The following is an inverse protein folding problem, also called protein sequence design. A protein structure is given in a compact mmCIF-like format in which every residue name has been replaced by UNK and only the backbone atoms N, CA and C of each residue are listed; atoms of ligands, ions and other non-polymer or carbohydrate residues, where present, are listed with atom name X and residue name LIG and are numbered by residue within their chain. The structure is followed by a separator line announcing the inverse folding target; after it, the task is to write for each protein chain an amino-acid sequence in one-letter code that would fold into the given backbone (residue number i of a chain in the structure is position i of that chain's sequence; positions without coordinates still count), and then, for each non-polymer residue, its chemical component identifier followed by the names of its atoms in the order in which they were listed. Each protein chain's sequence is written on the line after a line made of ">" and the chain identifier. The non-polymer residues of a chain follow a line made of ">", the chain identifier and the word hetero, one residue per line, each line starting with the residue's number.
data_IF_896010057868
#
_entry.id   IF_896010057868
#
_cell.length_a   1.000
_cell.length_b   1.000
_cell.length_c   1.000
_cell.angle_alpha   90.00
_cell.angle_beta   90.00
_cell.angle_gamma   90.00
#
_symmetry.space_group_name_H-M   'P 1'
#
loop_
_entity.id
_entity.type
_entity.pdbx_description
1 polymer ?
#
# COMPACT_ATOMS: atom_id res chain seq x y z
N UNK A 1 19.00 0.21 24.50
CA UNK A 1 18.61 -1.26 24.59
C UNK A 1 18.70 -1.85 25.81
N UNK A 2 18.16 -2.55 26.47
CA UNK A 2 18.09 -3.11 27.72
C UNK A 2 17.69 -5.20 27.08
N UNK A 3 18.06 -5.37 27.80
CA UNK A 3 17.79 -7.23 28.41
C UNK A 3 15.75 -7.06 27.98
N UNK A 4 15.80 -7.77 27.31
CA UNK A 4 14.27 -8.05 26.69
C UNK A 4 13.83 -8.99 25.97
N UNK A 5 12.36 -9.40 25.95
CA UNK A 5 12.21 -10.39 24.39
C UNK A 5 11.10 -9.74 24.05
N UNK A 6 10.33 -9.68 23.02
CA UNK A 6 9.64 -8.94 21.75
C UNK A 6 8.80 -10.22 20.96
N UNK A 7 7.79 -9.79 20.91
CA UNK A 7 6.82 -10.63 19.96
C UNK A 7 5.78 -10.46 18.97
N UNK A 8 5.15 -10.65 17.78
CA UNK A 8 4.42 -10.41 17.33
C UNK A 8 3.21 -10.55 18.11
N UNK A 9 1.67 -10.16 18.57
CA UNK A 9 0.42 -10.35 19.06
C UNK A 9 0.22 -12.41 17.96
N UNK A 10 0.30 -13.22 18.63
CA UNK A 10 0.11 -14.52 18.22
C UNK A 10 -1.15 -14.54 18.80
N UNK A 11 -1.96 -15.02 18.02
CA UNK A 11 -3.53 -15.88 18.39
C UNK A 11 -3.51 -17.15 19.39
N UNK A 12 -2.01 -17.87 18.97
CA UNK A 12 -2.14 -18.99 20.05
C UNK A 12 -1.33 -18.47 21.12
N UNK A 13 -2.26 -18.46 22.61
CA UNK A 13 -1.64 -17.75 24.02
C UNK A 13 -0.34 -19.16 24.39
N UNK A 14 -0.30 -20.06 23.65
CA UNK A 14 0.38 -21.35 24.12
C UNK A 14 1.56 -21.41 23.37
N UNK A 15 1.68 -20.87 22.68
CA UNK A 15 3.66 -21.02 22.09
C UNK A 15 4.48 -19.59 21.63
N UNK A 16 4.44 -18.90 22.86
CA UNK A 16 5.04 -17.20 22.44
C UNK A 16 6.44 -17.49 22.02
N UNK A 17 6.89 -18.22 20.98
CA UNK A 17 8.12 -17.88 20.72
C UNK A 17 8.77 -16.41 20.30
N UNK A 18 9.34 -15.77 21.16
CA UNK A 18 9.69 -14.22 20.83
C UNK A 18 10.45 -14.53 19.30
N UNK A 19 9.77 -13.02 18.44
CA UNK A 19 10.42 -12.94 17.36
C UNK A 19 11.85 -11.74 17.59
N UNK A 20 12.07 -11.60 18.51
CA UNK A 20 13.33 -10.46 19.01
C UNK A 20 13.75 -11.16 19.86
N UNK A 21 14.69 -10.67 20.31
CA UNK A 21 15.78 -10.98 21.96
C UNK A 21 16.49 -10.54 22.16
N UNK A 22 16.86 -9.55 22.67
CA UNK A 22 17.65 -8.51 23.13
C UNK A 22 18.34 -9.25 24.56
N UNK A 23 19.74 -10.02 23.81
CA UNK A 23 20.37 -10.77 25.39
C UNK A 23 21.67 -9.68 26.19
N UNK A 24 21.91 -8.91 25.78
CA UNK A 24 22.86 -7.28 26.19
C UNK A 24 22.57 -6.22 26.19
N UNK A 25 22.63 -5.51 26.97
CA UNK A 25 22.93 -3.97 27.40
C UNK A 25 23.33 -3.17 26.06
N UNK A 26 22.83 -2.54 25.97
CA UNK A 26 23.31 -1.56 24.43
C UNK A 26 22.94 0.17 24.63
N UNK A 27 24.16 0.86 24.61
CA UNK A 27 23.81 1.90 24.34
C UNK A 27 24.19 2.26 23.17
N UNK A 28 22.99 3.19 22.54
CA UNK A 28 23.86 4.03 20.96
C UNK A 28 23.80 5.09 21.85
N UNK A 29 24.98 5.86 21.18
CA UNK A 29 25.19 7.53 21.73
C UNK A 29 24.42 8.64 20.80
N UNK A 30 24.60 9.63 20.71
CA UNK A 30 23.48 10.68 20.14
C UNK A 30 24.80 10.89 18.64
N UNK A 31 24.22 10.93 17.90
CA UNK A 31 24.97 11.70 16.74
C UNK A 31 25.79 9.83 15.90
N UNK A 32 25.52 8.89 17.07
CA UNK A 32 26.01 7.89 16.04
C UNK A 32 25.49 7.02 14.89
N UNK A 33 25.85 6.15 13.62
CA UNK A 33 25.56 6.28 12.51
C UNK A 33 26.02 4.32 13.09
N UNK A 34 24.30 3.73 12.85
CA UNK A 34 24.59 2.85 13.06
C UNK A 34 23.81 1.53 12.00
N UNK A 35 24.62 0.65 11.78
CA UNK A 35 24.27 -0.11 10.83
C UNK A 35 23.37 -1.65 11.05
N UNK A 36 22.28 -2.18 11.08
CA UNK A 36 21.74 -3.63 11.59
C UNK A 36 21.76 -4.66 10.11
N UNK A 37 22.91 -5.41 9.82
CA UNK A 37 22.87 -6.30 9.18
C UNK A 37 23.05 -7.86 9.43
N UNK A 38 22.61 -8.94 8.53
CA UNK A 38 21.95 -10.06 8.76
C UNK A 38 21.70 -10.69 7.30
N UNK A 39 21.19 -12.22 7.60
CA UNK A 39 21.02 -12.72 6.55
C UNK A 39 19.13 -12.31 6.11
N UNK A 40 19.25 -12.83 5.00
CA UNK A 40 16.99 -12.65 5.20
C UNK A 40 16.03 -13.39 5.72
N UNK A 41 15.15 -12.72 6.65
CA UNK A 41 14.62 -13.24 7.97
C UNK A 41 15.36 -13.06 9.21
N UNK A 42 16.92 -12.90 9.15
CA UNK A 42 17.30 -12.66 11.11
C UNK A 42 16.63 -11.63 11.67
N UNK A 43 15.84 -10.73 11.11
CA UNK A 43 14.79 -10.26 12.03
C UNK A 43 15.25 -8.32 12.20
N UNK A 44 16.47 -8.13 11.34
CA UNK A 44 16.30 -6.76 11.19
C UNK A 44 15.07 -5.72 11.16
N UNK A 45 14.36 -6.09 10.24
CA UNK A 45 12.96 -5.04 10.36
C UNK A 45 12.43 -5.03 11.48
N UNK A 46 12.27 -6.49 12.33
CA UNK A 46 11.43 -6.56 13.73
C UNK A 46 12.56 -5.90 14.87
N UNK A 47 13.92 -5.75 14.65
CA UNK A 47 14.21 -4.82 15.62
C UNK A 47 14.09 -3.47 15.08
N UNK A 48 14.31 -2.72 14.01
CA UNK A 48 13.86 -1.89 13.74
C UNK A 48 12.80 -1.36 14.37
N UNK A 49 11.54 -2.24 14.61
CA UNK A 49 10.18 -1.99 14.62
C UNK A 49 10.21 -2.40 16.51
N UNK A 50 11.09 -2.98 17.10
CA UNK A 50 11.49 -3.34 18.64
C UNK A 50 11.80 -1.79 19.18
N UNK A 51 12.15 -1.13 18.10
CA UNK A 51 12.84 0.58 18.80
C UNK A 51 12.25 1.43 18.31
N UNK A 52 10.92 1.30 17.53
CA UNK A 52 10.00 1.99 17.33
C UNK A 52 8.41 2.04 18.16
N UNK A 53 8.63 0.95 18.97
CA UNK A 53 7.76 0.25 20.35
C UNK A 53 6.29 -0.33 19.37
N UNK A 54 6.50 -0.85 18.00
CA UNK A 54 5.21 -1.75 17.24
C UNK A 54 5.42 -2.43 17.72
N UNK A 55 6.13 -3.63 18.10
CA UNK A 55 6.48 -4.93 18.49
C UNK A 55 6.64 -4.98 19.97
N UNK A 56 5.29 -5.41 20.66
CA UNK A 56 4.96 -5.34 22.02
C UNK A 56 6.01 -6.27 22.89
N UNK A 57 6.62 -6.06 23.93
CA UNK A 57 7.65 -6.26 24.61
C UNK A 57 6.78 -7.64 25.91
N UNK A 58 6.97 -8.46 25.54
CA UNK A 58 6.94 -9.72 26.67
C UNK A 58 7.41 -9.79 27.77
N UNK A 59 8.71 -9.62 27.84
CA UNK A 59 9.54 -9.88 29.07
C UNK A 59 11.14 -8.93 29.12
N UNK A 60 11.58 -8.45 30.05
CA UNK A 60 12.41 -7.19 30.47
C UNK A 60 12.22 -6.44 30.26
N UNK A 61 13.61 -5.34 30.58
CA UNK A 61 13.28 -3.88 30.02
C UNK A 61 12.91 -3.18 28.71
N UNK A 62 12.16 -2.53 28.58
CA UNK A 62 11.94 -2.18 27.13
C UNK A 62 13.03 -1.38 26.37
N UNK A 63 13.11 -1.11 25.14
CA UNK A 63 13.39 0.05 24.42
C UNK A 63 13.34 1.10 25.01
N UNK A 64 14.06 2.07 25.55
CA UNK A 64 14.43 3.58 25.33
C UNK A 64 14.88 4.44 24.33
N UNK A 65 14.24 5.53 23.77
CA UNK A 65 14.81 6.23 22.94
C UNK A 65 13.99 7.72 23.45
N UNK A 66 15.50 8.39 23.42
CA UNK A 66 14.78 9.90 23.77
C UNK A 66 14.80 10.66 21.91
N UNK A 67 14.16 11.77 22.10
CA UNK A 67 13.76 12.52 21.09
C UNK A 67 12.73 11.84 19.71
N UNK A 68 12.76 13.00 19.09
CA UNK A 68 11.43 12.58 17.73
C UNK A 68 12.32 11.42 16.85
N UNK A 69 11.74 10.63 16.27
CA UNK A 69 12.10 9.76 15.19
C UNK A 69 11.21 9.78 14.02
N UNK A 70 11.99 9.62 13.34
CA UNK A 70 11.94 9.30 11.34
C UNK A 70 11.98 8.09 11.55
N UNK A 71 11.09 7.49 10.73
CA UNK A 71 10.71 6.37 9.82
C UNK A 71 10.77 5.98 8.29
N UNK A 72 11.59 5.33 7.64
CA UNK A 72 11.62 4.68 6.70
C UNK A 72 11.56 3.35 6.18
N UNK A 73 10.05 2.43 5.93
CA UNK A 73 10.25 1.59 5.87
C UNK A 73 10.65 0.70 4.72
N UNK A 74 10.99 -0.59 4.78
CA UNK A 74 11.26 -1.33 3.47
C UNK A 74 10.10 -1.07 2.16
N UNK A 75 8.87 -1.15 2.34
CA UNK A 75 8.11 -0.55 1.20
C UNK A 75 7.61 0.61 1.49
N UNK A 76 8.60 1.19 0.32
CA UNK A 76 7.99 3.11 -0.14
C UNK A 76 6.62 3.24 0.08
N UNK A 77 5.58 4.17 1.11
CA UNK A 77 4.62 4.28 0.95
C UNK A 77 4.46 6.14 0.72
N UNK A 78 3.61 6.34 -0.12
CA UNK A 78 3.44 7.52 -1.05
C UNK A 78 2.04 8.31 -0.85
N UNK A 79 1.80 9.05 -0.43
CA UNK A 79 0.53 10.00 -0.18
C UNK A 79 0.24 10.31 -2.10
N UNK A 80 -1.39 10.05 -2.12
CA UNK A 80 -2.27 10.95 -3.40
C UNK A 80 -1.67 12.59 -2.61
N UNK A 81 -1.09 13.46 -3.92
CA UNK A 81 -0.91 14.44 -3.39
C UNK A 81 0.54 15.43 -4.89
N UNK A 82 0.96 16.08 -4.07
CA UNK A 82 2.38 16.39 -4.85
C UNK A 82 3.70 15.84 -4.55
N UNK A 83 4.39 15.75 -5.56
CA UNK A 83 6.02 15.64 -5.10
C UNK A 83 6.11 16.12 -3.64
N UNK A 84 5.59 17.62 -3.74
CA UNK A 84 6.18 18.71 -2.38
C UNK A 84 5.40 18.19 -1.74
N UNK A 85 4.24 18.04 -1.29
CA UNK A 85 3.70 17.82 -0.36
C UNK A 85 3.91 16.09 0.41
N UNK A 86 4.09 15.23 -0.69
CA UNK A 86 5.03 14.02 0.11
C UNK A 86 6.45 13.99 0.93
N UNK A 87 6.91 15.28 0.75
CA UNK A 87 8.14 15.48 0.97
C UNK A 87 7.78 16.41 2.03
N UNK A 88 7.00 17.40 2.09
CA UNK A 88 6.92 18.88 3.02
C UNK A 88 5.83 17.41 4.49
N UNK A 89 5.36 16.79 3.83
CA UNK A 89 4.74 15.90 5.21
C UNK A 89 3.70 17.03 6.03
N UNK A 90 3.07 18.01 5.93
CA UNK A 90 2.40 18.67 6.57
C UNK A 90 3.45 20.28 7.18
N UNK A 91 4.29 19.73 6.91
CA UNK A 91 5.50 20.97 7.80
C UNK A 91 5.36 22.33 6.46
N UNK A 92 5.72 23.87 7.03
CA UNK A 92 6.20 24.44 6.09
C UNK A 92 7.30 24.47 5.39
N UNK A 93 7.35 25.17 4.69
CA UNK A 93 8.34 24.71 3.42
C UNK A 93 9.33 26.08 3.88
N UNK A 94 10.45 25.70 4.64
CA UNK A 94 12.23 26.37 4.42
C UNK A 94 12.69 26.19 2.98
N UNK A 95 12.65 26.61 2.00
CA UNK A 95 13.12 26.68 0.67
C UNK A 95 14.43 26.13 0.48
N UNK A 96 15.30 26.28 1.53
CA UNK A 96 17.27 26.08 1.42
C UNK A 96 17.31 24.51 2.16
N UNK A 97 16.42 24.43 3.11
CA UNK A 97 16.32 23.06 3.71
C UNK A 97 15.90 22.16 2.55
N UNK A 98 14.76 22.95 2.17
CA UNK A 98 13.90 21.79 1.14
C UNK A 98 15.07 21.39 -0.50
N UNK A 99 15.76 22.57 -0.77
CA UNK A 99 16.60 22.60 -2.04
C UNK A 99 17.87 21.65 -0.74
N UNK A 100 18.60 21.68 -0.28
CA UNK A 100 19.10 20.67 0.44
C UNK A 100 19.03 19.15 0.03
N UNK A 101 17.86 18.93 1.02
CA UNK A 101 16.93 17.50 0.64
C UNK A 101 16.79 17.15 -0.59
N UNK A 102 16.07 17.83 -1.59
CA UNK A 102 15.99 17.26 -2.78
C UNK A 102 17.55 16.90 -3.58
N UNK A 103 18.62 17.89 -3.31
CA UNK A 103 20.03 17.42 -3.72
C UNK A 103 20.89 16.12 -3.29
N UNK A 104 20.51 15.99 -1.23
CA UNK A 104 21.33 15.31 -0.95
C UNK A 104 20.44 13.60 -1.23
N UNK A 105 18.75 13.96 -1.59
CA UNK A 105 18.34 12.50 -1.89
C UNK A 105 18.34 11.93 -3.36
N UNK A 106 18.60 13.26 -4.52
CA UNK A 106 18.85 12.76 -5.60
C UNK A 106 17.81 12.90 -6.56
N UNK A 107 17.11 13.71 -5.72
CA UNK A 107 15.62 14.08 -6.71
C UNK A 107 15.63 15.35 -7.50
N UNK A 108 16.55 16.01 -7.73
CA UNK A 108 16.74 17.38 -8.82
C UNK A 108 16.16 16.69 -9.72
N UNK A 109 17.57 15.52 -10.39
CA UNK A 109 16.93 15.01 -11.61
C UNK A 109 15.75 14.86 -12.17
N UNK A 110 15.00 13.57 -11.26
CA UNK A 110 13.72 13.20 -11.60
C UNK A 110 12.58 15.07 -11.77
N UNK A 111 13.32 15.58 -10.54
CA UNK A 111 12.05 16.99 -10.72
C UNK A 111 12.18 17.94 -11.99
N UNK A 112 13.72 17.79 -12.67
CA UNK A 112 14.24 18.12 -13.98
C UNK A 112 12.96 17.90 -15.36
N UNK A 113 13.23 16.59 -15.12
CA UNK A 113 12.74 15.82 -16.19
C UNK A 113 10.94 15.78 -15.72
N UNK A 114 10.18 15.95 -14.94
CA UNK A 114 9.25 16.29 -14.80
C UNK A 114 8.08 17.26 -15.02
N UNK A 115 7.88 17.08 -16.26
CA UNK A 115 6.61 18.75 -16.51
C UNK A 115 6.50 19.83 -15.57
N UNK A 116 5.88 19.66 -14.28
CA UNK A 116 5.02 20.06 -13.57
C UNK A 116 6.48 20.67 -12.34
N UNK A 117 7.26 19.86 -12.46
CA UNK A 117 8.49 19.48 -11.39
C UNK A 117 7.92 19.17 -10.04
N UNK A 118 8.25 19.73 -8.80
CA UNK A 118 8.25 19.26 -7.90
C UNK A 118 6.62 19.34 -7.16
N UNK A 119 5.77 20.12 -8.08
CA UNK A 119 4.48 19.85 -8.13
C UNK A 119 3.68 18.90 -8.98
N UNK A 120 4.20 17.89 -9.55
CA UNK A 120 4.20 16.84 -10.35
C UNK A 120 2.96 15.95 -9.50
N UNK A 121 1.52 15.59 -9.93
CA UNK A 121 0.93 15.12 -8.83
C UNK A 121 1.55 13.25 -8.80
N UNK A 122 1.39 13.28 -7.91
CA UNK A 122 1.07 11.64 -7.88
C UNK A 122 -0.12 10.62 -7.32
N UNK A 123 0.03 9.66 -8.15
CA UNK A 123 -1.13 8.94 -8.08
C UNK A 123 -1.58 8.37 -6.79
N UNK A 124 -2.75 7.26 -6.60
CA UNK A 124 -2.94 6.49 -5.46
C UNK A 124 -1.69 5.43 -5.32
N UNK A 125 -1.17 5.47 -4.39
CA UNK A 125 0.04 4.85 -3.82
C UNK A 125 1.37 5.07 -4.98
N UNK A 126 1.42 6.21 -5.17
CA UNK A 126 2.38 6.51 -6.15
C UNK A 126 2.25 5.74 -7.59
N UNK A 127 1.26 4.86 -8.30
CA UNK A 127 1.50 4.64 -9.60
C UNK A 127 2.27 5.17 -10.58
N UNK A 128 2.55 6.34 -10.86
CA UNK A 128 3.08 6.75 -11.92
C UNK A 128 4.59 7.00 -11.50
N UNK A 129 5.08 6.61 -10.23
CA UNK A 129 6.79 6.32 -9.77
C UNK A 129 7.51 5.51 -10.16
N UNK A 130 8.94 4.98 -10.40
CA UNK A 130 9.26 3.96 -10.36
C UNK A 130 9.67 3.60 -8.44
N UNK A 131 10.25 2.59 -8.40
CA UNK A 131 10.26 2.06 -6.88
C UNK A 131 11.76 2.95 -6.49
N UNK A 132 12.57 2.84 -7.18
CA UNK A 132 13.48 4.15 -6.85
C UNK A 132 13.07 5.80 -6.27
N UNK A 133 12.26 6.15 -7.12
CA UNK A 133 11.77 6.92 -7.11
C UNK A 133 10.65 7.56 -5.64
N UNK A 134 10.10 6.19 -5.69
CA UNK A 134 9.16 6.44 -4.56
C UNK A 134 10.39 6.59 -3.10
N UNK A 135 11.23 5.46 -3.11
CA UNK A 135 12.17 5.30 -2.31
C UNK A 135 13.11 7.09 -1.76
N UNK A 136 13.13 7.60 -2.69
CA UNK A 136 14.14 9.13 -2.60
C UNK A 136 13.32 10.05 -1.94
N UNK A 137 11.98 9.79 -2.68
CA UNK A 137 10.79 10.92 -1.68
C UNK A 137 10.26 10.33 -0.59
N UNK A 138 10.38 8.89 0.02
CA UNK A 138 10.23 8.99 1.20
C UNK A 138 11.43 9.48 2.24
N UNK A 139 12.63 9.02 1.30
CA UNK A 139 13.76 9.21 2.33
C UNK A 139 13.57 10.83 2.71
N UNK A 140 13.51 11.57 1.31
CA UNK A 140 13.40 13.06 1.54
C UNK A 140 12.53 13.62 2.36
N UNK A 141 11.16 12.88 2.72
CA UNK A 141 10.17 13.36 3.86
C UNK A 141 10.89 12.82 5.29
N UNK A 142 11.58 12.17 5.64
CA UNK A 142 12.43 11.61 6.72
C UNK A 142 12.79 12.55 6.98
N UNK A 143 14.15 12.84 6.01
CA UNK A 143 15.22 13.89 6.31
C UNK A 143 14.57 15.47 6.52
N UNK A 144 13.71 15.60 5.88
CA UNK A 144 12.38 17.01 5.89
C UNK A 144 12.25 17.02 7.06
N UNK A 145 11.69 15.96 7.90
CA UNK A 145 11.09 15.82 9.50
C UNK A 145 12.34 16.64 10.27
N UNK A 146 13.44 16.42 10.00
CA UNK A 146 14.44 17.00 11.07
C UNK A 146 14.55 16.12 12.06
N UNK A 147 13.88 14.95 12.72
CA UNK A 147 13.87 14.24 13.55
C UNK A 147 15.06 14.12 14.46
N UNK A 148 15.12 13.75 15.92
CA UNK A 148 16.64 13.49 16.61
C UNK A 148 17.52 12.36 16.05
N UNK A 149 16.42 11.21 15.92
CA UNK A 149 17.10 9.72 15.64
C UNK A 149 16.33 9.06 14.37
N UNK A 150 16.91 8.58 13.20
CA UNK A 150 16.63 7.67 12.17
C UNK A 150 16.40 6.73 12.27
N UNK A 151 15.05 6.03 11.40
CA UNK A 151 15.36 4.84 11.96
C UNK A 151 14.58 4.35 10.20
N UNK A 152 16.33 3.41 10.06
CA UNK A 152 15.89 3.48 8.05
C UNK A 152 16.05 1.83 7.65
N UNK A 153 14.83 1.69 7.24
CA UNK A 153 14.54 -0.64 6.76
C UNK A 153 15.28 -0.71 5.12
N UNK A 154 16.37 -0.72 4.92
CA UNK A 154 16.80 -1.34 3.83
C UNK A 154 16.57 0.44 2.92
N UNK A 155 17.12 1.67 3.29
CA UNK A 155 16.96 2.33 2.35
C UNK A 155 17.32 2.60 1.34
N UNK A 156 18.30 1.66 0.70
CA UNK A 156 18.85 1.92 -0.78
C UNK A 156 18.67 0.58 -1.91
N UNK A 157 17.94 -0.29 -1.34
CA UNK A 157 17.25 -0.93 -1.83
C UNK A 157 16.75 -1.35 -3.83
N UNK A 158 15.85 -0.46 -3.66
CA UNK A 158 15.41 -0.13 -5.36
C UNK A 158 16.06 0.73 -5.84
N UNK A 159 16.88 1.26 -5.68
CA UNK A 159 17.83 1.94 -6.79
C UNK A 159 18.86 1.85 -7.00
N UNK A 160 19.68 1.98 -8.02
CA UNK A 160 20.91 1.77 -8.53
C UNK A 160 22.57 1.60 -7.84
N UNK A 161 23.51 1.50 -8.11
CA UNK A 161 24.06 1.27 -6.96
C UNK A 161 25.08 2.96 -6.87
N UNK A 162 25.21 3.16 -8.33
CA UNK A 162 25.39 5.03 -8.02
C UNK A 162 24.65 5.89 -7.76
N UNK A 163 23.41 5.95 -7.71
CA UNK A 163 22.39 6.65 -6.84
C UNK A 163 22.10 6.22 -5.16
N UNK A 164 22.48 4.54 -5.05
CA UNK A 164 22.68 4.32 -3.39
C UNK A 164 23.91 5.26 -3.21
N UNK A 165 24.90 5.19 -3.18
CA UNK A 165 26.17 5.94 -3.28
C UNK A 165 26.22 7.28 -3.03
N UNK A 166 25.40 7.73 -3.58
CA UNK A 166 25.21 9.21 -3.55
C UNK A 166 24.37 9.73 -2.44
N UNK A 167 23.13 8.64 -2.06
CA UNK A 167 22.25 8.79 -0.97
C UNK A 167 23.12 8.37 0.41
N UNK A 168 23.68 7.27 0.16
CA UNK A 168 24.58 6.89 1.40
C UNK A 168 25.60 8.50 1.69
N UNK A 169 26.50 9.13 1.03
CA UNK A 169 27.07 10.04 1.32
C UNK A 169 26.59 11.54 1.81
N UNK A 170 24.96 12.13 0.80
CA UNK A 170 25.06 13.15 0.76
C UNK A 170 23.77 13.35 1.62
N UNK A 171 22.85 11.93 1.77
CA UNK A 171 22.22 12.39 2.81
C UNK A 171 22.48 11.89 3.84
N UNK A 172 23.14 10.23 3.71
CA UNK A 172 22.70 9.51 5.29
C UNK A 172 24.06 9.77 6.19
N UNK A 173 25.27 10.31 5.50
CA UNK A 173 26.87 11.03 6.12
C UNK A 173 26.69 12.33 5.93
N UNK A 174 26.35 13.16 5.37
CA UNK A 174 26.50 14.56 5.15
C UNK A 174 25.02 15.58 5.81
N UNK A 175 24.00 15.11 5.54
CA UNK A 175 22.42 15.82 5.94
C UNK A 175 22.26 15.34 7.13
N UNK A 176 22.74 14.13 7.64
CA UNK A 176 22.32 13.39 8.85
C UNK A 176 23.45 13.36 9.77
N UNK A 177 24.56 13.78 9.57
CA UNK A 177 25.93 14.16 10.24
C UNK A 177 25.17 14.21 11.57
N UNK A 178 25.03 15.25 11.98
CA UNK A 178 24.80 15.62 13.25
C UNK A 178 23.43 14.88 14.18
N UNK A 179 22.95 13.90 13.66
CA UNK A 179 21.57 12.51 14.00
C UNK A 179 22.23 11.83 14.22
N UNK A 180 21.27 10.82 14.92
CA UNK A 180 21.53 9.37 14.96
C UNK A 180 20.73 8.73 14.23
N UNK A 181 21.11 7.91 13.56
CA UNK A 181 20.80 7.22 12.58
C UNK A 181 20.73 5.38 12.63
N UNK A 182 19.95 4.50 12.43
CA UNK A 182 20.15 3.46 12.31
C UNK A 182 19.31 2.79 11.29
N UNK A 183 20.27 2.43 10.33
CA UNK A 183 19.73 1.58 9.35
C UNK A 183 19.72 0.37 8.85
N UNK A 184 19.00 -0.76 8.96
CA UNK A 184 18.80 -2.12 8.15
C UNK A 184 19.56 -2.05 6.69
N UNK A 185 20.46 -2.70 6.31
CA UNK A 185 21.06 -2.66 5.09
C UNK A 185 21.57 -4.49 4.41
N UNK A 186 21.36 -4.64 3.59
CA UNK A 186 21.58 -6.00 3.31
C UNK A 186 23.28 -5.96 2.13
N UNK A 187 23.56 -4.48 1.95
CA UNK A 187 24.51 -4.12 1.30
C UNK A 187 26.08 -3.68 2.24
N UNK A 188 27.04 -4.78 1.78
CA UNK A 188 27.86 -4.73 3.05
C UNK A 188 28.54 -3.39 2.78
N UNK A 189 28.76 -3.01 1.01
CA UNK A 189 29.33 -1.15 0.87
C UNK A 189 29.26 -0.56 2.35
N UNK A 190 28.45 -0.22 2.70
CA UNK A 190 27.69 0.54 3.58
C UNK A 190 27.92 0.44 5.23
N UNK A 191 28.79 -0.54 5.58
CA UNK A 191 29.23 -1.21 6.74
C UNK A 191 30.18 -0.51 7.46
N UNK A 192 31.57 -0.44 6.83
CA UNK A 192 32.40 0.45 7.05
C UNK A 192 32.62 1.94 7.85
N UNK A 193 31.13 2.44 7.06
CA UNK A 193 31.40 3.56 7.43
C UNK A 193 30.71 4.10 8.83
N UNK A 194 30.03 2.93 9.22
CA UNK A 194 28.92 2.82 10.69
C UNK A 194 30.12 3.38 12.02
N UNK A 195 29.53 3.73 13.01
CA UNK A 195 30.54 4.04 14.04
C UNK A 195 29.93 2.68 14.85
N UNK A 196 28.96 2.00 14.56
CA UNK A 196 28.79 -0.14 14.92
C UNK A 196 28.07 -0.49 13.68
N UNK A 197 28.26 -1.43 13.80
CA UNK A 197 27.67 -2.74 13.38
C UNK A 197 26.34 -3.24 14.42
N UNK A 198 25.93 -3.69 13.98
CA UNK A 198 25.06 -5.12 14.78
C UNK A 198 24.71 -6.52 13.38
N UNK A 199 25.08 -7.26 14.13
CA UNK A 199 25.23 -8.56 12.94
C UNK A 199 23.89 -9.67 14.18
N UNK A 200 22.84 -9.39 13.44
CA UNK A 200 21.89 -10.32 13.29
C UNK A 200 21.78 -11.76 12.84
N UNK A 201 21.34 -12.27 13.87
CA UNK A 201 21.02 -13.94 13.29
C UNK A 201 19.63 -15.01 14.39
N UNK A 202 18.83 -15.25 13.46
CA UNK A 202 17.65 -15.45 13.88
C UNK A 202 16.91 -14.70 15.15
N UNK A 203 16.84 -13.66 15.20
CA UNK A 203 15.97 -12.60 15.86
C UNK A 203 16.77 -12.58 17.04
N UNK A 204 18.43 -12.56 17.62
CA UNK A 204 19.34 -12.22 18.38
C UNK A 204 20.76 -11.28 17.92
N UNK A 205 20.99 -10.29 18.63
CA UNK A 205 21.95 -9.60 18.03
C UNK A 205 23.58 -10.75 18.28
N UNK A 206 24.01 -11.27 17.50
CA UNK A 206 25.10 -12.30 17.84
C UNK A 206 26.57 -11.61 17.92
N UNK A 207 27.00 -10.14 16.85
CA UNK A 207 28.05 -9.61 17.17
C UNK A 207 27.52 -8.20 17.15
N UNK A 208 28.34 -7.41 17.82
CA UNK A 208 28.62 -5.64 17.60
C UNK A 208 29.65 -5.10 18.30
N UNK A 209 30.00 -4.59 17.00
CA UNK A 209 31.33 -3.92 17.07
C UNK A 209 31.39 -2.84 15.70
N UNK A 210 32.90 -2.31 16.19
CA UNK A 210 33.82 -1.19 14.42
C UNK A 210 33.80 -2.41 13.11
N UNK A 211 33.50 -2.05 12.16
CA UNK A 211 33.13 -3.04 11.25
C UNK A 211 34.58 -3.82 10.87
N UNK A 212 35.93 -3.00 11.59
CA UNK A 212 37.54 -3.55 11.03
C UNK A 212 37.55 -4.30 12.36
N UNK A 213 36.84 -4.69 13.27
CA UNK A 213 36.70 -5.74 14.40
C UNK A 213 36.38 -6.76 14.32
N UNK A 214 34.96 -6.38 13.60
CA UNK A 214 33.76 -7.77 13.16
C UNK A 214 34.58 -8.32 12.05
N UNK A 215 35.78 -7.79 11.07
CA UNK A 215 36.04 -8.11 10.05
C UNK A 215 37.26 -9.69 10.27
N UNK A 216 38.07 -9.01 11.20
CA UNK A 216 38.97 -9.33 11.61
C UNK A 216 38.90 -10.87 12.59
N UNK A 217 37.95 -10.83 13.18
CA UNK A 217 37.06 -12.37 13.32
C UNK A 217 36.65 -13.36 12.48
N UNK A 218 37.73 -14.22 11.85
CA UNK A 218 37.41 -14.90 10.94
C UNK A 218 36.47 -16.39 11.33
N UNK A 219 36.21 -16.57 12.51
CA UNK A 219 34.72 -17.67 12.69
C UNK A 219 33.58 -16.38 13.25
N UNK A 220 33.28 -15.31 12.89
CA UNK A 220 32.35 -14.10 13.20
C UNK A 220 31.87 -14.69 12.04
N UNK A 221 29.99 -14.27 12.36
CA UNK A 221 29.25 -14.03 11.67
C UNK A 221 28.97 -13.53 10.62
N UNK A 222 29.60 -12.39 10.85
CA UNK A 222 29.45 -11.31 9.89
C UNK A 222 30.43 -11.69 8.89
N UNK A 223 31.71 -12.38 8.90
CA UNK A 223 32.16 -12.57 7.84
C UNK A 223 31.77 -14.19 7.34
N UNK A 224 31.47 -15.10 7.89
CA UNK A 224 29.98 -15.86 7.22
C UNK A 224 29.01 -15.44 6.45
N UNK A 225 28.29 -14.11 6.57
CA UNK A 225 27.53 -14.08 5.86
C UNK A 225 28.12 -13.14 4.72
N UNK A 226 29.11 -12.63 4.84
CA UNK A 226 29.88 -12.02 3.39
C UNK A 226 30.49 -13.03 2.67
N UNK A 227 31.06 -13.92 3.06
CA UNK A 227 31.36 -15.21 2.23
C UNK A 227 29.80 -16.11 1.53
N UNK A 228 28.78 -16.18 2.44
CA UNK A 228 27.72 -16.67 1.49
C UNK A 228 27.21 -15.25 1.06
N UNK A 229 26.94 -14.46 0.74
CA UNK A 229 27.08 -13.57 -0.25
C UNK A 229 27.87 -13.08 -1.33
N UNK A 230 29.07 -13.59 -1.17
CA UNK A 230 30.02 -13.77 -2.09
C UNK A 230 29.90 -14.60 -3.08
N UNK A 231 29.13 -15.84 -2.69
CA UNK A 231 28.78 -16.94 -3.40
C UNK A 231 27.65 -16.94 -3.76
N UNK A 232 26.42 -16.69 -3.62
CA UNK A 232 25.46 -15.94 -4.29
C UNK A 232 25.24 -15.01 -5.45
N UNK A 233 26.82 -14.20 -5.29
CA UNK A 233 26.59 -13.08 -6.43
C UNK A 233 27.44 -13.97 -7.65
N UNK A 234 28.30 -14.16 -7.29
CA UNK A 234 29.35 -15.55 -7.97
C UNK A 234 28.23 -16.31 -8.66
N UNK A 235 27.45 -17.09 -8.63
CA UNK A 235 26.69 -17.84 -9.09
C UNK A 235 25.40 -17.16 -10.24
N UNK A 236 25.27 -15.79 -10.25
CA UNK A 236 24.87 -14.69 -10.82
C UNK A 236 25.56 -14.32 -11.96
N UNK A 237 26.88 -14.03 -11.53
CA UNK A 237 27.77 -13.57 -12.58
C UNK A 237 29.14 -14.46 -12.38
N UNK A 238 29.06 -15.52 -13.24
CA UNK A 238 29.97 -16.18 -12.92
C UNK A 238 31.35 -15.18 -13.68
N UNK A 239 32.47 -15.88 -12.90
CA UNK A 239 33.63 -14.54 -13.40
C UNK A 239 34.44 -15.31 -14.83
N UNK A 240 34.30 -14.18 -15.45
CA UNK A 240 35.15 -14.56 -16.52
C UNK A 240 36.77 -14.77 -16.30
N UNK A 241 36.91 -15.85 -17.06
CA UNK A 241 38.74 -16.04 -16.84
C UNK A 241 39.02 -15.44 -17.90
N UNK A 242 40.24 -14.17 -17.03
CA UNK A 242 41.05 -13.44 -18.04
C UNK A 242 41.91 -14.42 -18.90
N UNK A 243 42.19 -14.80 -19.76
CA UNK A 243 43.10 -15.37 -20.14
C UNK A 243 43.19 -14.32 -21.48
N UNK A 244 44.80 -13.74 -21.08
CA UNK A 244 45.47 -12.34 -21.43
C UNK A 244 46.28 -13.41 -23.62
N UNK A 245 45.56 -12.66 -24.18
CA UNK A 245 46.46 -12.32 -25.55
C UNK A 245 45.84 -12.89 -26.54
N UNK A 246 44.55 -12.42 -27.43
CA UNK A 246 45.04 -12.07 -28.93
C UNK A 246 43.90 -11.07 -29.28
N UNK A 247 43.76 -10.02 -30.36
CA UNK A 247 43.22 -9.46 -30.67
C UNK A 247 42.36 -10.53 -32.37
N UNK A 248 41.49 -10.43 -32.19
CA UNK A 248 40.67 -10.06 -33.51
C UNK A 248 39.07 -9.91 -33.32
N UNK A 249 39.02 -8.52 -33.94
CA UNK A 249 37.89 -8.51 -34.47
C UNK A 249 36.36 -9.30 -34.34
N UNK A 250 35.20 -8.76 -33.80
CA UNK A 250 33.90 -9.90 -33.87
C UNK A 250 32.46 -8.68 -33.89
N UNK A 251 32.10 -8.23 -34.87
CA UNK A 251 30.77 -8.44 -35.19
C UNK A 251 29.89 -7.82 -34.21
N UNK A 252 29.14 -6.96 -34.17
CA UNK A 252 27.69 -6.60 -33.63
C UNK A 252 26.59 -7.78 -34.24
N UNK A 253 26.39 -8.36 -33.38
CA UNK A 253 24.86 -9.29 -33.44
C UNK A 253 23.78 -8.61 -32.28
N UNK A 254 23.41 -7.79 -32.58
CA UNK A 254 22.24 -7.55 -31.91
C UNK A 254 21.23 -9.22 -31.84
N UNK A 255 20.99 -9.53 -30.12
CA UNK A 255 19.66 -10.34 -30.11
C UNK A 255 18.69 -9.22 -29.87
N UNK A 256 17.86 -9.26 -31.05
CA UNK A 256 16.13 -8.93 -30.75
C UNK A 256 15.37 -9.77 -29.67
N UNK A 257 15.03 -8.94 -28.74
CA UNK A 257 13.77 -9.69 -27.75
C UNK A 257 12.96 -8.57 -28.51
N UNK A 258 11.78 -9.68 -29.44
CA UNK A 258 10.72 -9.13 -29.73
C UNK A 258 9.60 -9.26 -28.35
N UNK A 259 9.07 -7.77 -28.57
CA UNK A 259 7.71 -7.63 -27.76
C UNK A 259 6.84 -7.23 -28.62
N UNK A 260 5.81 -8.49 -28.60
CA UNK A 260 4.68 -8.42 -29.77
C UNK A 260 4.32 -6.70 -29.47
N UNK A 261 4.27 -6.03 -30.38
CA UNK A 261 2.91 -4.72 -30.29
C UNK A 261 1.88 -4.89 -31.19
N UNK A 262 0.99 -4.89 -30.98
CA UNK A 262 -0.29 -4.61 -31.88
C UNK A 262 -0.10 -3.33 -32.18
N UNK A 263 -0.42 -3.08 -33.91
CA UNK A 263 -0.55 -1.62 -33.30
C UNK A 263 -1.65 -1.25 -34.50
N UNK A 264 -2.63 0.18 -33.79
CA UNK A 264 -3.47 0.72 -34.52
C UNK A 264 -3.37 1.90 -34.00
N UNK A 265 -3.66 3.17 -35.04
CA UNK A 265 -3.03 4.33 -35.51
C UNK A 265 -3.28 5.75 -34.42
N UNK A 266 -2.47 6.24 -34.26
CA UNK A 266 -1.91 7.86 -34.20
C UNK A 266 -2.44 8.68 -33.57
N UNK A 267 -2.39 9.05 -32.42
CA UNK A 267 -2.31 10.68 -31.98
C UNK A 267 -2.26 11.13 -30.83
N UNK A 268 -1.39 12.10 -31.39
CA UNK A 268 -0.92 12.71 -30.19
C UNK A 268 -1.48 13.69 -28.88
N UNK A 269 -1.22 12.63 -28.11
CA UNK A 269 -2.31 13.34 -26.77
C UNK A 269 -1.29 13.46 -25.96
N UNK A 270 -1.35 14.67 -25.00
CA UNK A 270 -0.78 15.22 -23.81
C UNK A 270 -1.45 14.29 -22.55
N UNK A 271 -0.95 13.75 -22.29
CA UNK A 271 -1.31 12.61 -20.82
C UNK A 271 -1.76 13.49 -19.47
N UNK A 272 -2.49 14.37 -20.15
CA UNK A 272 -3.19 15.39 -18.20
C UNK A 272 -3.73 14.25 -17.83
N UNK A 273 -3.14 13.43 -16.96
CA UNK A 273 -3.87 12.72 -15.93
C UNK A 273 -3.97 13.84 -14.94
N UNK A 274 -5.51 14.41 -14.87
CA UNK A 274 -6.29 15.15 -14.57
C UNK A 274 -7.21 13.43 -13.08
N UNK A 275 -6.77 13.27 -11.99
CA UNK A 275 -7.79 12.69 -11.27
C UNK A 275 -9.02 13.30 -11.36
N UNK A 276 -9.40 12.38 -11.87
CA UNK A 276 -10.84 12.79 -11.48
C UNK A 276 -11.60 12.72 -10.58
N UNK A 277 -11.47 13.71 -9.57
CA UNK A 277 -12.46 14.08 -8.18
C UNK A 277 -13.90 13.15 -9.01
N UNK A 278 -14.41 12.53 -7.76
CA UNK A 278 -15.72 11.56 -7.92
C UNK A 278 -16.79 13.23 -7.47
N UNK A 279 -17.02 13.53 -8.21
CA UNK A 279 -17.98 14.38 -8.38
C UNK A 279 -19.69 13.93 -7.72
N UNK A 280 -19.85 13.72 -7.01
CA UNK A 280 -20.69 13.15 -6.17
C UNK A 280 -22.32 14.32 -7.07
N UNK A 281 -22.66 14.17 -7.88
CA UNK A 281 -24.34 15.12 -8.07
C UNK A 281 -25.26 15.65 -7.24
N UNK A 282 -24.87 16.47 -6.43
CA UNK A 282 -25.75 16.42 -5.19
C UNK A 282 -27.03 17.24 -6.30
N UNK A 283 -27.99 16.47 -6.41
CA UNK A 283 -28.95 16.96 -7.47
C UNK A 283 -30.41 16.19 -7.32
N UNK A 284 -31.34 16.60 -8.34
CA UNK A 284 -32.43 15.94 -8.24
C UNK A 284 -31.79 14.48 -9.08
N UNK A 285 -31.96 13.54 -8.81
CA UNK A 285 -31.68 12.54 -10.39
C UNK A 285 -32.28 12.76 -11.56
N UNK A 286 -31.39 12.76 -12.65
CA UNK A 286 -31.54 12.73 -14.26
C UNK A 286 -32.30 11.42 -14.36
N UNK A 287 -33.78 11.94 -15.24
CA UNK A 287 -34.53 11.05 -16.12
C UNK A 287 -34.46 10.03 -16.49
N UNK A 288 -32.68 10.42 -17.21
CA UNK A 288 -31.96 9.50 -18.01
C UNK A 288 -31.74 8.27 -17.33
N UNK A 289 -31.01 8.43 -15.50
CA UNK A 289 -31.29 7.58 -14.83
C UNK A 289 -32.28 6.30 -14.93
N UNK A 290 -33.59 6.92 -14.03
CA UNK A 290 -34.62 6.17 -13.69
C UNK A 290 -35.04 5.30 -15.07
N UNK A 291 -34.55 5.62 -16.45
CA UNK A 291 -35.32 4.95 -17.35
C UNK A 291 -33.82 3.86 -17.93
N UNK A 292 -32.70 4.20 -17.79
CA UNK A 292 -31.10 3.17 -17.48
C UNK A 292 -31.96 2.05 -16.47
N UNK A 293 -32.17 2.52 -15.05
CA UNK A 293 -33.15 1.21 -14.39
C UNK A 293 -33.77 0.65 -15.05
N UNK A 294 -35.12 1.24 -15.76
CA UNK A 294 -36.80 0.91 -16.59
C UNK A 294 -35.90 -0.32 -17.14
N UNK A 295 -34.87 0.22 -18.25
CA UNK A 295 -34.44 -0.64 -19.65
C UNK A 295 -33.65 -2.02 -19.15
N UNK A 296 -32.71 -1.49 -18.27
CA UNK A 296 -31.79 -2.74 -17.75
C UNK A 296 -33.05 -3.76 -17.20
N UNK A 297 -34.25 -3.36 -16.31
CA UNK A 297 -34.73 -4.69 -16.35
C UNK A 297 -35.51 -5.33 -17.75
N UNK A 298 -35.65 -6.86 -18.47
CA UNK A 298 -35.61 -7.13 -19.24
C UNK A 298 -35.93 -6.31 -20.40
N UNK A 299 -35.35 -5.34 -21.00
CA UNK A 299 -35.69 -3.84 -22.37
C UNK A 299 -36.67 -3.46 -21.63
N UNK A 300 -37.55 -3.23 -19.96
CA UNK A 300 -38.76 -2.48 -20.45
C UNK A 300 -40.22 -3.54 -20.33
N UNK A 301 -39.74 -4.33 -20.76
CA UNK A 301 -41.25 -5.08 -21.13
C UNK A 301 -42.03 -5.83 -19.94
N UNK A 302 -41.44 -5.79 -18.72
CA UNK A 302 -42.01 -5.89 -18.05
C UNK A 302 -43.08 -5.11 -17.11
N UNK A 303 -42.48 -3.79 -17.21
CA UNK A 303 -43.13 -2.48 -16.74
C UNK A 303 -44.66 -2.45 -17.21
N UNK A 304 -44.89 -2.15 -17.95
CA UNK A 304 -46.38 -2.56 -18.77
C UNK A 304 -47.75 -3.70 -17.89
N UNK A 305 -46.67 -4.70 -17.41
CA UNK A 305 -47.48 -5.84 -17.25
C UNK A 305 -47.39 -5.70 -15.70
N UNK A 306 -46.43 -4.85 -14.91
CA UNK A 306 -46.54 -4.76 -13.46
C UNK A 306 -48.16 -3.22 -13.28
N UNK A 307 -47.90 -2.35 -14.14
CA UNK A 307 -48.66 -1.01 -14.20
C UNK A 307 -49.90 -2.31 -14.58
N UNK A 308 -50.08 -2.72 -15.68
CA UNK A 308 -52.02 -3.74 -15.53
C UNK A 308 -51.91 -4.16 -14.72
N UNK A 309 -51.13 -5.20 -13.55
CA UNK A 309 -51.72 -5.66 -12.81
C UNK A 309 -51.91 -5.33 -11.57
N UNK A 310 -51.17 -4.08 -11.54
CA UNK A 310 -51.74 -2.56 -10.35
C UNK A 310 -53.11 -1.96 -10.26
N UNK A 311 -53.69 -1.98 -11.80
CA UNK A 311 -54.97 -1.10 -12.06
C UNK A 311 -56.03 -2.23 -12.15
N UNK A 312 -55.89 -3.43 -12.57
CA UNK A 312 -56.33 -4.67 -12.71
C UNK A 312 -56.60 -4.88 -10.87
N UNK A 313 -55.96 -4.58 -9.86
CA UNK A 313 -55.85 -5.09 -8.63
C UNK A 313 -56.80 -4.04 -8.37
N UNK A 314 -56.29 -2.27 -8.33
CA UNK A 314 -57.14 -1.48 -8.01
C UNK A 314 -58.73 -1.31 -8.36
N UNK A 315 -58.99 -1.76 -9.58
CA UNK A 315 -60.42 -2.05 -10.06
C UNK A 315 -61.47 -2.82 -9.58
N UNK A 316 -60.36 -4.15 -9.11
CA UNK A 316 -60.98 -5.34 -7.99
C UNK A 316 -61.54 -4.90 -7.42
N UNK A 317 -60.86 -4.11 -6.24
CA UNK A 317 -61.09 -3.60 -5.03
C UNK A 317 -61.66 -2.45 -5.10
N UNK A 318 -61.44 -1.53 -5.49
CA UNK A 318 -63.15 -0.58 -5.84
C UNK A 318 -64.46 -1.46 -6.16
N UNK A 319 -64.70 -2.69 -7.09
CA UNK A 319 -65.49 -2.89 -7.45
C UNK A 319 -65.86 -4.56 -6.16
N UNK A 320 -64.82 -4.70 -5.40
CA UNK A 320 -64.95 -5.45 -4.11
C UNK A 320 -66.28 -4.27 -3.25
N UNK A 321 -65.38 -3.06 -2.78
CA UNK A 321 -66.13 -1.95 -1.86
C UNK A 321 -67.39 -1.36 -2.22
N UNK A 322 -67.64 -1.30 -4.02
CA UNK A 322 -68.79 -0.99 -4.57
C UNK A 322 -70.16 -1.98 -4.35
N UNK A 323 -69.78 -3.84 -4.35
CA UNK A 323 -70.46 -4.64 -4.57
C UNK A 323 -71.08 -4.73 -2.89
N UNK A 324 -70.24 -4.54 -1.87
CA UNK A 324 -70.56 -4.29 -0.49
C UNK A 324 -71.74 -3.33 -0.35
N UNK A 325 -71.14 -1.70 -0.98
CA UNK A 325 -72.08 -0.74 -0.74
C UNK A 325 -73.42 -0.65 -1.41
N UNK A 326 -73.33 -1.97 -2.04
CA UNK A 326 -74.56 -1.96 -3.18
C UNK A 326 -75.55 -3.06 -2.74
N UNK A 327 -74.62 -3.64 -1.91
CA UNK A 327 -75.77 -5.28 -1.09
C UNK A 327 -76.23 -4.91 0.14
N UNK A 328 -75.35 -3.31 1.00
CA UNK A 328 -75.76 -3.14 2.53
C UNK A 328 -77.40 -2.08 2.32
N UNK A 329 -77.69 -1.84 0.99
CA UNK A 329 -78.83 -1.03 0.30
C UNK A 329 -80.15 -1.41 0.55
N UNK A 330 -80.85 -0.88 1.84
CA UNK A 330 -81.84 -1.17 2.95
C UNK A 330 -83.49 -1.90 1.71
N UNK A 331 -83.26 -2.49 1.28
CA UNK A 331 -84.28 -3.34 0.39
C UNK A 331 -83.92 -4.98 -0.43
N UNK A 332 -82.75 -5.14 -0.13
CA UNK A 332 -82.59 -6.62 -0.99
C UNK A 332 -82.33 -7.40 -0.27
N UNK A 333 -83.17 -8.82 -0.13
CA UNK A 333 -82.92 -9.85 1.08
C UNK A 333 -81.55 -10.98 0.42
N UNK A 334 -80.31 -10.60 0.36
CA UNK A 334 -79.20 -11.24 -0.18
C UNK A 334 -78.86 -11.80 0.79
N UNK A 335 -78.86 -13.19 1.25
CA UNK A 335 -78.46 -14.18 2.61
C UNK A 335 -76.70 -13.66 2.63
N UNK A 336 -76.58 -13.33 4.14
CA UNK A 336 -75.35 -13.28 4.51
C UNK A 336 -73.88 -14.00 4.27
N UNK A 337 -74.66 -15.41 4.13
CA UNK A 337 -73.41 -16.28 3.72
C UNK A 337 -73.66 -16.16 2.01
N UNK A 338 -73.90 -15.49 1.35
CA UNK A 338 -73.82 -15.52 -0.22
C UNK A 338 -72.78 -13.84 -0.43
N UNK A 339 -73.24 -12.94 0.71
CA UNK A 339 -72.51 -11.81 0.64
C UNK A 339 -71.15 -12.33 1.18
N UNK A 340 -70.52 -12.73 2.26
CA UNK A 340 -69.28 -13.12 2.68
C UNK A 340 -68.69 -14.10 1.53
N UNK A 341 -69.48 -15.06 1.10
CA UNK A 341 -68.97 -16.06 -0.42
C UNK A 341 -68.07 -14.68 -1.56
N UNK A 342 -68.95 -14.08 -1.72
CA UNK A 342 -68.91 -13.25 -2.57
C UNK A 342 -67.20 -12.07 -2.73
N UNK A 343 -67.09 -11.71 -1.51
CA UNK A 343 -66.47 -10.93 -0.79
C UNK A 343 -65.41 -11.96 -0.52
N UNK A 344 -65.18 -12.92 -0.26
CA UNK A 344 -64.25 -14.33 -0.06
C UNK A 344 -63.30 -14.10 -1.66
N UNK A 345 -64.40 -14.41 -2.42
CA UNK A 345 -63.74 -15.02 -4.10
C UNK A 345 -63.44 -13.42 -4.57
N UNK A 346 -63.67 -12.50 -4.46
CA UNK A 346 -62.98 -11.20 -5.14
C UNK A 346 -62.00 -10.67 -4.43
N UNK A 347 -61.99 -10.48 -3.42
CA UNK A 347 -60.57 -10.97 -2.17
C UNK A 347 -59.35 -11.56 -2.32
N UNK A 348 -60.33 -12.92 -2.30
CA UNK A 348 -59.35 -13.97 -2.51
C UNK A 348 -58.01 -14.15 -4.25
N UNK A 349 -59.51 -13.73 -5.63
CA UNK A 349 -58.96 -13.33 -6.21
C UNK A 349 -57.85 -12.35 -6.71
N UNK A 350 -58.05 -11.14 -6.01
CA UNK A 350 -57.20 -9.75 -5.69
C UNK A 350 -55.89 -10.32 -5.36
N UNK A 351 -55.85 -11.56 -4.59
CA UNK A 351 -54.37 -11.88 -3.65
C UNK A 351 -53.84 -12.73 -4.79
N UNK A 352 -53.92 -13.10 -5.76
CA UNK A 352 -53.52 -14.13 -6.72
C UNK A 352 -53.08 -12.56 -7.76
N UNK A 353 -53.13 -11.51 -7.76
CA UNK A 353 -52.53 -10.35 -8.60
C UNK A 353 -51.55 -9.57 -7.69
N UNK A 354 -51.51 -9.92 -6.36
CA UNK A 354 -50.55 -9.68 -5.60
C UNK A 354 -49.08 -11.13 -5.19
N UNK A 355 -49.27 -12.17 -5.28
CA UNK A 355 -48.59 -13.34 -5.52
C UNK A 355 -48.06 -13.17 -6.97
N UNK A 356 -48.73 -12.90 -8.02
CA UNK A 356 -47.86 -12.70 -9.51
C UNK A 356 -46.96 -11.67 -9.21
N UNK A 357 -47.27 -10.31 -9.13
CA UNK A 357 -46.44 -9.04 -9.33
C UNK A 357 -44.85 -9.46 -8.03
N UNK A 358 -44.91 -9.84 -7.20
CA UNK A 358 -43.87 -10.64 -6.38
C UNK A 358 -42.88 -11.63 -6.93
N UNK A 359 -44.00 -12.84 -7.45
CA UNK A 359 -42.81 -13.37 -8.17
C UNK A 359 -42.42 -13.12 -9.42
N UNK A 360 -43.11 -12.08 -9.90
CA UNK A 360 -42.04 -11.53 -11.24
C UNK A 360 -40.93 -10.77 -10.59
N UNK A 361 -41.43 -10.02 -9.65
CA UNK A 361 -40.27 -9.37 -9.22
C UNK A 361 -39.09 -9.68 -8.28
N UNK A 362 -38.98 -11.15 -7.45
CA UNK A 362 -38.10 -11.99 -6.77
C UNK A 362 -37.60 -12.99 -7.37
N UNK A 363 -37.69 -13.49 -8.19
CA UNK A 363 -37.06 -14.52 -8.89
C UNK A 363 -35.77 -14.23 -9.97
N UNK A 364 -35.42 -12.75 -10.16
CA UNK A 364 -34.63 -11.89 -11.02
C UNK A 364 -33.99 -10.67 -10.19
N UNK A 365 -33.91 -10.95 -8.68
CA UNK A 365 -32.56 -10.05 -7.65
C UNK A 365 -31.25 -10.74 -7.64
N UNK A 366 -31.45 -11.86 -8.13
CA UNK A 366 -29.73 -12.30 -7.91
C UNK A 366 -29.10 -12.04 -9.04
#
# INVERSE_FOLDING_TARGET
>A
MKIGEYAWETVDQNSRKPTIKITKNMKIMKGYKVAVCGSVGSGKSSLLCSILGEIPRISGAGVKVHGTKAYVPQSAWIQTGTVRDNVLFGKDMSKEMYEDVLEGCALNQDIEIWGDGDLTVVGERGMNLSGGQKQRIQLARAVYSNSDVYILDDPFSAVDAHTGTHLFKKCLMQLLSQKTVIYATHQLEFLDAADLVLVMKDGVIVQSGKYKDLIADPTGELVRQMAAHRISLDQVNPPQEDNPIASETSQLNQIEVTEEKLEGPGGTGRFSGKTQEEVSETGRVKWSVYSTFITSAYKGALVPIILLCQVLFQGLQMGSNYWIAWATEKSRDVSREKLIGIFVLLSGGSSIFILGKSSFAGNNCC
#
